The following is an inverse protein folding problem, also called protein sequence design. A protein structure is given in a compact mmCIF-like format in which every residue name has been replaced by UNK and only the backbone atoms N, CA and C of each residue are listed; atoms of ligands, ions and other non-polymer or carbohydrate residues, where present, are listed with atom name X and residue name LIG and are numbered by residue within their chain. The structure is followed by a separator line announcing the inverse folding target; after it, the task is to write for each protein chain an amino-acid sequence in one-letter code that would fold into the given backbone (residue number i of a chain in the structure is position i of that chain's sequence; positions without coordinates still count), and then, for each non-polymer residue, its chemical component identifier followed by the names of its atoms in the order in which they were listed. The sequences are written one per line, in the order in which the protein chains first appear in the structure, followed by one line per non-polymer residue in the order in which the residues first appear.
data_IF_812050841115
#
_entry.id   IF_812050841115
#
_cell.length_a   1.000
_cell.length_b   1.000
_cell.length_c   1.000
_cell.angle_alpha   90.00
_cell.angle_beta   90.00
_cell.angle_gamma   90.00
#
_symmetry.space_group_name_H-M   'P 1'
#
loop_
_entity.id
_entity.type
_entity.pdbx_description
1 polymer ?
#
# COMPACT_ATOMS: atom_id res chain seq x y z
N UNK A 1 -21.76 -0.86 -6.01
CA UNK A 1 -20.67 -0.84 -5.30
C UNK A 1 -20.49 0.65 -5.09
N UNK A 2 -19.62 1.06 -4.08
CA UNK A 2 -19.70 2.25 -3.68
C UNK A 2 -18.09 2.77 -3.96
N UNK A 3 -17.73 4.39 -4.55
CA UNK A 3 -16.23 4.72 -4.82
C UNK A 3 -15.23 4.69 -3.49
N UNK A 4 -16.13 4.80 -2.57
CA UNK A 4 -15.28 5.13 -0.98
C UNK A 4 -14.99 2.95 -1.10
N UNK A 5 -15.60 2.29 -1.11
CA UNK A 5 -15.12 0.94 -1.10
C UNK A 5 -14.46 0.91 -1.91
N UNK A 6 -14.34 0.92 -3.14
CA UNK A 6 -13.59 0.67 -4.33
C UNK A 6 -11.63 1.22 -4.08
N UNK A 7 -11.88 2.70 -3.30
CA UNK A 7 -10.40 3.09 -2.79
C UNK A 7 -10.88 4.23 -2.10
N UNK A 8 -9.87 4.39 -1.19
CA UNK A 8 -9.78 5.67 0.04
C UNK A 8 -8.35 5.16 0.76
N UNK A 9 -8.50 5.95 1.19
CA UNK A 9 -7.20 6.57 2.45
C UNK A 9 -7.77 5.88 4.11
N UNK A 10 -6.90 4.88 4.14
CA UNK A 10 -6.28 4.95 6.10
C UNK A 10 -5.90 5.32 6.62
N UNK A 11 -5.59 6.21 7.23
CA UNK A 11 -4.75 6.94 7.91
C UNK A 11 -3.48 7.10 6.95
N UNK A 12 -3.21 7.74 6.27
CA UNK A 12 -2.86 7.96 4.55
C UNK A 12 -2.50 6.36 3.93
N UNK A 13 -2.31 5.08 4.21
CA UNK A 13 -2.80 4.02 3.28
C UNK A 13 -3.51 3.99 2.71
N UNK A 14 -3.47 3.63 1.25
CA UNK A 14 -4.27 3.07 0.30
C UNK A 14 -5.10 1.31 1.00
N UNK A 15 -6.56 1.97 1.04
CA UNK A 15 -7.46 0.76 1.60
C UNK A 15 -8.79 0.99 0.27
N UNK A 16 -9.58 0.51 1.25
CA UNK A 16 -11.03 -0.60 0.00
C UNK A 16 -10.29 -1.49 -0.95
N UNK A 17 -11.19 -2.26 -1.83
CA UNK A 17 -11.04 -3.17 -2.72
C UNK A 17 -9.20 -2.82 -3.46
N UNK A 18 -8.94 -1.78 -3.73
CA UNK A 18 -7.55 -1.67 -4.36
C UNK A 18 -6.60 -1.87 -3.15
N UNK A 19 -6.62 -0.92 -2.15
CA UNK A 19 -5.62 -1.69 -1.00
C UNK A 19 -5.23 -3.15 -0.31
N UNK A 20 -6.80 -3.91 -0.45
CA UNK A 20 -6.52 -5.49 -0.12
C UNK A 20 -5.96 -5.67 -1.37
N UNK A 21 -6.20 -5.72 -2.54
CA UNK A 21 -5.90 -6.37 -3.98
C UNK A 21 -4.10 -6.07 -3.94
N UNK A 22 -4.13 -4.56 -3.61
CA UNK A 22 -2.22 -4.62 -3.55
C UNK A 22 -1.37 -5.34 -2.80
N UNK A 23 -2.19 -5.02 -1.34
CA UNK A 23 -1.62 -6.00 -0.19
C UNK A 23 -0.85 -7.71 -0.89
N UNK A 24 -2.36 -8.55 -1.44
CA UNK A 24 -2.25 -9.76 -2.23
C UNK A 24 -1.22 -9.68 -3.35
N UNK A 25 -1.07 -8.72 -4.20
CA UNK A 25 0.00 -8.45 -5.30
C UNK A 25 1.63 -8.54 -4.82
N UNK A 26 1.34 -7.74 -3.44
CA UNK A 26 2.60 -7.72 -2.70
C UNK A 26 3.29 -9.03 -1.91
N UNK A 27 2.21 -9.96 -1.46
CA UNK A 27 2.26 -11.05 -0.74
C UNK A 27 2.82 -12.77 -1.90
N UNK A 28 1.91 -11.87 -3.28
CA UNK A 28 2.14 -13.22 -4.09
C UNK A 28 3.43 -12.86 -4.77
N UNK A 29 3.82 -12.05 -4.92
CA UNK A 29 5.22 -11.53 -5.78
C UNK A 29 6.47 -11.70 -4.73
N UNK A 30 6.15 -12.00 -3.55
CA UNK A 30 7.17 -12.52 -2.22
C UNK A 30 7.97 -10.96 -2.17
N UNK A 31 7.52 -10.24 -2.20
CA UNK A 31 7.99 -8.29 -1.75
C UNK A 31 8.15 -8.17 0.08
N UNK A 32 6.92 -9.05 0.35
CA UNK A 32 6.54 -8.89 1.40
C UNK A 32 6.20 -10.31 2.40
N UNK A 33 6.67 -10.24 3.42
CA UNK A 33 6.40 -11.63 4.21
C UNK A 33 5.86 -11.58 5.73
N UNK A 34 4.99 -12.23 5.91
CA UNK A 34 4.57 -12.87 7.15
C UNK A 34 5.58 -12.82 8.20
N UNK A 35 5.65 -11.56 9.36
CA UNK A 35 6.47 -12.18 10.37
C UNK A 35 6.38 -11.64 12.03
N UNK A 36 6.69 -13.19 12.51
CA UNK A 36 6.39 -12.80 13.95
C UNK A 36 7.13 -12.02 15.05
N UNK A 37 6.66 -11.60 16.16
CA UNK A 37 5.42 -11.38 17.00
C UNK A 37 4.35 -10.01 16.28
N UNK A 38 3.38 -10.07 16.64
CA UNK A 38 2.72 -8.94 16.04
C UNK A 38 2.67 -7.68 16.29
N UNK A 39 2.57 -6.79 15.74
CA UNK A 39 2.95 -5.04 15.96
C UNK A 39 2.11 -4.33 17.60
N UNK A 40 1.99 -3.41 17.73
CA UNK A 40 1.07 -2.90 18.54
C UNK A 40 -0.33 -2.91 18.18
N UNK A 41 -1.04 -3.73 18.94
CA UNK A 41 -2.52 -3.29 18.70
C UNK A 41 -3.14 -4.75 17.70
N UNK A 42 -1.84 -5.74 18.21
CA UNK A 42 -2.41 -7.25 17.75
C UNK A 42 -2.48 -7.43 15.81
N UNK A 43 -1.73 -6.37 15.54
CA UNK A 43 -1.46 -6.21 14.09
C UNK A 43 -0.76 -7.39 13.25
N UNK A 44 -1.02 -8.03 12.44
CA UNK A 44 0.07 -8.46 11.66
C UNK A 44 1.35 -8.21 11.26
N UNK A 45 2.30 -8.51 11.54
CA UNK A 45 3.67 -7.73 11.33
C UNK A 45 4.16 -8.33 9.96
N UNK A 46 4.71 -7.45 8.92
CA UNK A 46 5.17 -8.03 7.46
C UNK A 46 6.54 -7.42 7.37
N UNK A 47 7.22 -8.13 7.27
CA UNK A 47 8.71 -7.22 6.61
C UNK A 47 9.10 -7.18 5.19
N UNK A 48 9.90 -6.83 4.70
CA UNK A 48 10.26 -6.94 3.31
C UNK A 48 11.10 -7.32 3.06
N UNK A 49 11.27 -8.18 1.91
CA UNK A 49 12.05 -9.33 1.54
C UNK A 49 13.24 -8.75 0.95
N UNK A 50 14.45 -9.10 0.64
CA UNK A 50 15.52 -8.97 -0.66
C UNK A 50 15.21 -8.43 -1.78
N UNK A 51 13.85 -9.33 -2.07
CA UNK A 51 13.23 -8.89 -3.55
C UNK A 51 11.99 -8.05 -3.66
N UNK A 52 11.53 -8.23 -2.68
CA UNK A 52 10.98 -6.33 -2.42
C UNK A 52 11.21 -5.17 -2.30
N UNK A 53 12.56 -5.40 -1.62
CA UNK A 53 13.32 -4.12 -1.32
C UNK A 53 13.40 -3.81 -2.59
N UNK A 54 14.66 -4.42 -3.69
CA UNK A 54 15.34 -4.10 -4.51
C UNK A 54 14.04 -3.82 -5.27
N UNK A 55 12.96 -4.47 -5.89
CA UNK A 55 11.74 -4.31 -6.73
C UNK A 55 11.43 -2.86 -6.38
N UNK A 56 10.85 -2.38 -5.03
CA UNK A 56 10.08 -1.09 -4.34
C UNK A 56 10.92 0.10 -5.28
N UNK A 57 12.60 -0.22 -4.46
CA UNK A 57 13.19 1.23 -4.57
C UNK A 57 13.38 1.29 -6.25
N UNK A 58 13.44 0.09 -6.98
CA UNK A 58 13.65 0.14 -8.36
C UNK A 58 12.36 0.78 -8.93
N UNK A 59 11.12 0.92 -8.82
CA UNK A 59 9.94 1.61 -8.81
C UNK A 59 9.55 3.08 -8.47
N UNK A 60 10.92 4.11 -7.45
CA UNK A 60 10.85 4.47 -6.81
C UNK A 60 10.25 5.06 -5.26
N UNK A 61 9.85 3.57 -4.96
CA UNK A 61 9.30 3.89 -3.66
C UNK A 61 10.45 4.55 -2.74
N UNK A 62 9.86 5.40 -1.86
CA UNK A 62 10.88 5.89 -0.85
C UNK A 62 11.16 5.11 0.59
N UNK A 63 11.62 3.64 0.24
CA UNK A 63 11.51 2.46 1.46
C UNK A 63 12.84 3.01 2.05
N UNK A 64 13.58 3.21 1.92
CA UNK A 64 14.74 3.46 2.72
C UNK A 64 14.54 4.93 3.88
N UNK A 65 13.26 5.54 3.05
CA UNK A 65 12.77 6.57 4.20
C UNK A 65 11.88 6.14 5.35
N UNK A 66 11.08 5.65 4.58
CA UNK A 66 10.00 4.58 5.58
C UNK A 66 10.49 4.01 7.08
N UNK A 67 11.75 3.00 6.21
CA UNK A 67 12.27 2.18 7.30
C UNK A 67 13.09 3.07 8.65
N UNK A 68 13.06 4.33 8.40
CA UNK A 68 14.11 5.13 9.04
C UNK A 68 12.28 6.42 10.70
N UNK A 69 11.32 5.71 9.70
CA UNK A 69 9.97 6.43 10.92
C UNK A 69 9.91 5.77 12.43
N UNK A 70 9.40 6.38 12.73
CA UNK A 70 9.20 6.16 14.19
C UNK A 70 8.08 4.93 14.77
N UNK A 71 7.35 5.24 13.49
CA UNK A 71 6.22 3.78 14.06
C UNK A 71 6.14 2.55 13.21
N UNK A 72 5.76 1.43 13.72
CA UNK A 72 5.34 0.46 12.67
C UNK A 72 6.03 0.48 10.91
N UNK A 73 7.33 -0.21 10.64
CA UNK A 73 7.26 -0.24 9.13
C UNK A 73 5.91 -0.75 7.99
N UNK A 74 5.76 -1.84 8.51
CA UNK A 74 4.67 -2.37 7.60
C UNK A 74 3.51 -3.49 8.36
N UNK A 75 2.23 -3.24 8.24
CA UNK A 75 1.77 -4.06 9.47
C UNK A 75 0.14 -4.48 8.45
N UNK A 76 -0.17 -5.39 8.75
CA UNK A 76 -1.89 -5.65 7.80
C UNK A 76 -2.92 -4.82 9.06
N UNK A 77 -3.49 -3.75 8.18
CA UNK A 77 -4.45 -3.41 8.68
C UNK A 77 -5.61 -3.44 7.91
N UNK A 78 -6.82 -3.54 8.80
CA UNK A 78 -7.88 -4.61 8.55
C UNK A 78 -8.54 -3.48 7.89
N UNK A 79 -9.61 -3.68 6.74
CA UNK A 79 -10.07 -3.33 5.96
C UNK A 79 -11.59 -3.64 6.33
N UNK A 80 -12.46 -2.44 7.08
CA UNK A 80 -13.98 -3.03 7.42
C UNK A 80 -14.43 -3.56 6.45
N UNK A 81 -15.18 -3.02 5.30
CA UNK A 81 -15.49 -3.08 3.97
C UNK A 81 -14.85 -4.24 3.43
N UNK A 82 -13.44 -4.71 3.34
CA UNK A 82 -12.92 -6.06 2.45
C UNK A 82 -12.94 -7.14 3.16
N UNK A 83 -12.79 -7.11 4.68
CA UNK A 83 -12.05 -8.16 5.69
C UNK A 83 -11.06 -8.59 5.43
N UNK A 84 -10.09 -7.86 4.56
CA UNK A 84 -8.64 -8.00 4.33
C UNK A 84 -7.91 -7.26 5.12
N UNK A 85 -6.37 -7.76 4.89
CA UNK A 85 -5.41 -6.84 5.44
C UNK A 85 -5.20 -5.40 4.21
N UNK A 86 -4.93 -4.39 4.16
CA UNK A 86 -4.76 -3.41 3.62
C UNK A 86 -3.18 -3.11 4.01
N UNK A 87 -1.93 -2.66 3.51
CA UNK A 87 -0.50 -2.12 3.64
C UNK A 87 -0.85 -1.12 4.37
N UNK A 88 -0.71 -1.07 6.13
CA UNK A 88 -0.34 -0.12 7.20
C UNK A 88 1.11 0.13 7.15
N UNK A 89 1.74 1.25 7.90
CA UNK A 89 2.68 1.53 8.43
C UNK A 89 3.59 2.36 7.72
N UNK A 90 4.74 2.98 8.08
CA UNK A 90 4.86 3.43 7.38
C UNK A 90 5.24 3.33 5.42
N UNK A 91 5.18 2.18 5.45
CA UNK A 91 5.75 1.40 4.08
C UNK A 91 4.30 1.69 3.06
N UNK A 92 3.03 1.38 3.89
CA UNK A 92 1.85 2.17 3.07
C UNK A 92 1.64 3.56 3.06
N UNK A 93 2.08 4.13 3.97
CA UNK A 93 2.38 5.67 3.34
C UNK A 93 2.94 6.22 2.47
N UNK A 94 4.49 5.14 2.25
CA UNK A 94 5.30 5.38 0.83
C UNK A 94 4.89 5.20 -0.06
N UNK A 95 4.05 4.35 0.01
CA UNK A 95 3.49 3.10 -1.36
C UNK A 95 2.26 4.00 -1.56
N UNK A 96 2.01 4.41 -0.98
CA UNK A 96 0.70 5.11 -1.55
C UNK A 96 1.33 6.68 -2.10
N UNK A 97 1.59 7.50 -1.37
CA UNK A 97 2.63 8.31 -2.15
C UNK A 97 2.93 8.71 -3.31
N UNK A 98 4.02 7.06 -3.60
CA UNK A 98 4.28 7.10 -4.49
C UNK A 98 3.30 6.62 -5.58
N UNK A 99 2.29 6.24 -5.62
CA UNK A 99 0.94 5.75 -6.68
C UNK A 99 0.48 6.99 -7.14
N UNK A 100 0.27 8.08 -6.07
CA UNK A 100 0.01 9.45 -5.89
C UNK A 100 0.82 10.51 -6.78
N UNK A 101 2.24 9.75 -6.81
CA UNK A 101 2.88 10.77 -7.43
C UNK A 101 3.25 10.63 -8.83
N UNK A 102 2.72 9.15 -8.94
CA UNK A 102 2.99 8.87 -10.43
C UNK A 102 1.15 8.92 -11.12
N UNK A 103 0.49 9.53 -10.73
CA UNK A 103 -1.12 9.53 -11.17
C UNK A 103 -1.84 8.41 -11.14
N UNK A 104 -1.19 7.74 -10.34
CA UNK A 104 -2.25 6.17 -10.08
C UNK A 104 -3.36 6.38 -9.17
N UNK A 105 -3.21 7.18 -8.17
CA UNK A 105 -3.92 7.21 -7.04
C UNK A 105 -4.01 9.01 -7.38
N UNK A 106 -5.45 9.57 -7.16
CA UNK A 106 -6.00 11.02 -7.58
C UNK A 106 -6.83 10.95 -5.97
N UNK A 107 -6.29 12.12 -5.36
CA UNK A 107 -6.91 13.03 -4.06
C UNK A 107 -8.12 13.19 -4.45
N UNK A 108 -9.24 12.90 -3.79
CA UNK A 108 -10.83 13.78 -4.02
C UNK A 108 -10.60 14.67 -2.62
N UNK A 109 -10.70 16.07 -2.71
CA UNK A 109 -10.77 17.29 -1.67
C UNK A 109 -11.78 17.02 -0.80
N UNK A 110 -11.66 17.09 0.37
CA UNK A 110 -12.51 17.24 1.37
C UNK A 110 -12.76 15.27 1.16
N UNK A 111 -12.29 14.86 0.66
CA UNK A 111 -12.90 13.23 1.07
C UNK A 111 -11.73 12.14 1.10
N UNK A 112 -12.17 10.63 1.51
CA UNK A 112 -11.28 9.91 2.10
C UNK A 112 -11.14 9.30 0.59
N UNK A 113 -12.48 9.60 -0.52
CA UNK A 113 -12.15 8.45 -1.46
C UNK A 113 -10.72 9.01 -2.20
N UNK A 114 -10.36 7.88 -3.27
CA UNK A 114 -9.30 8.26 -4.18
C UNK A 114 -9.66 8.00 -5.41
N UNK A 115 -9.28 8.71 -6.75
CA UNK A 115 -9.49 7.87 -8.00
C UNK A 115 -7.93 7.06 -8.41
N UNK A 116 -8.61 5.74 -8.91
CA UNK A 116 -7.55 4.76 -9.56
C UNK A 116 -7.18 5.22 -11.29
N UNK A 117 -6.24 5.07 -11.19
CA UNK A 117 -5.71 4.98 -12.90
C UNK A 117 -5.01 3.47 -12.88
N UNK A 118 -5.36 2.65 -13.80
CA UNK A 118 -5.08 1.18 -13.59
C UNK A 118 -4.95 0.36 -12.47
N UNK A 119 -5.05 -0.78 -12.46
CA UNK A 119 -4.69 -1.88 -11.52
C UNK A 119 -3.29 -2.07 -10.05
N UNK A 120 -3.95 -2.45 -9.12
CA UNK A 120 -2.56 -3.28 -8.81
C UNK A 120 -1.16 -3.44 -9.33
N UNK A 121 -1.58 -4.65 -10.23
CA UNK A 121 -0.20 -5.47 -11.14
C UNK A 121 0.04 -4.27 -11.39
N UNK A 122 -0.50 -3.00 -12.94
CA UNK A 122 -0.36 -2.10 -13.51
C UNK A 122 0.55 -1.46 -12.93
N UNK A 123 0.60 -0.86 -11.56
CA UNK A 123 1.34 -0.06 -10.57
C UNK A 123 3.01 -0.40 -10.62
N UNK A 124 2.73 -1.85 -10.16
CA UNK A 124 3.86 -2.65 -9.85
C UNK A 124 4.90 -3.13 -11.17
N UNK A 125 4.84 -3.42 -12.31
CA UNK A 125 4.81 -3.06 -13.57
C UNK A 125 5.80 -2.24 -14.13
N UNK A 126 5.67 -1.15 -13.72
CA UNK A 126 6.41 0.19 -13.95
C UNK A 126 5.93 0.99 -14.55
N UNK A 127 4.74 0.72 -15.51
CA UNK A 127 4.05 1.62 -15.99
C UNK A 127 3.71 2.86 -16.34
N UNK A 128 4.27 4.01 -16.43
CA UNK A 128 3.71 5.43 -16.64
C UNK A 128 2.42 5.65 -16.73
N UNK A 129 1.31 6.11 -16.26
CA UNK A 129 -0.04 6.34 -16.60
C UNK A 129 0.36 7.34 -18.12
N UNK A 130 -0.67 6.79 -19.12
CA UNK A 130 -0.39 7.99 -20.33
C UNK A 130 -1.17 9.24 -19.74
N UNK A 131 -1.18 10.54 -19.39
CA UNK A 131 -1.42 11.50 -19.41
C UNK A 131 -2.61 12.13 -20.00
#
# INVERSE_FOLDING_TARGET
DSRLRQARTCYGHLAGVAGVALMDELLGLEWLEETPPPVSGNRVCYAMTPKGLQAMEGLGVAVSAAAKSTGNFAFGCLDWTERGHHLGGALGRAVTAFLTEQGFVGRTPGSREVTLQGSPRFWLDGAVPQR
#
